data_IF_501159616995
#
_entry.id   IF_501159616995
#
_cell.length_a   1.000
_cell.length_b   1.000
_cell.length_c   1.000
_cell.angle_alpha   90.00
_cell.angle_beta   90.00
_cell.angle_gamma   90.00
#
_symmetry.space_group_name_H-M   'P 1'
#
loop_
_entity.id
_entity.type
_entity.pdbx_description
1 polymer ?
#
# COMPACT_ATOMS: atom_id res chain seq x y z
N UNK A 1 15.76 3.18 -25.05
CA UNK A 1 16.83 3.86 -24.12
C UNK A 1 16.43 3.47 -23.15
N UNK A 2 16.83 2.74 -22.63
CA UNK A 2 16.77 2.14 -20.86
C UNK A 2 17.41 2.46 -20.02
N UNK A 3 16.55 3.70 -19.65
CA UNK A 3 17.09 4.37 -18.39
C UNK A 3 17.41 3.35 -17.12
N UNK A 4 18.63 3.02 -16.88
CA UNK A 4 18.72 2.58 -14.98
C UNK A 4 18.57 3.29 -14.36
N UNK A 5 17.92 3.44 -13.40
CA UNK A 5 17.62 4.70 -12.31
C UNK A 5 18.66 3.99 -11.88
N UNK A 6 19.48 5.12 -10.89
CA UNK A 6 20.53 4.65 -9.96
C UNK A 6 20.20 4.22 -8.57
N UNK A 7 20.73 3.12 -8.01
CA UNK A 7 20.43 2.52 -6.99
C UNK A 7 19.58 3.67 -5.94
N UNK A 8 19.99 4.64 -5.55
CA UNK A 8 19.43 5.66 -4.54
C UNK A 8 18.21 6.01 -5.50
N UNK A 9 17.78 6.53 -6.32
CA UNK A 9 16.86 7.41 -7.41
C UNK A 9 15.58 5.86 -6.96
N UNK A 10 15.88 4.61 -7.26
CA UNK A 10 14.86 3.74 -7.35
C UNK A 10 14.51 3.08 -5.43
N UNK A 11 15.20 3.67 -4.75
CA UNK A 11 14.75 3.51 -3.13
C UNK A 11 14.20 4.77 -2.81
N UNK A 12 14.28 5.89 -3.79
CA UNK A 12 13.70 7.41 -3.61
C UNK A 12 12.33 6.97 -3.91
N UNK A 13 11.99 6.50 -5.17
CA UNK A 13 10.94 6.05 -5.89
C UNK A 13 10.36 5.44 -4.61
N UNK A 14 10.67 4.38 -4.17
CA UNK A 14 9.62 3.07 -3.28
C UNK A 14 9.58 3.77 -2.01
N UNK A 15 10.52 4.81 -1.64
CA UNK A 15 10.22 5.49 -0.32
C UNK A 15 8.79 6.38 -0.29
N UNK A 16 8.40 7.07 -1.34
CA UNK A 16 7.32 8.36 -2.05
C UNK A 16 6.51 7.20 -1.72
N UNK A 17 6.60 6.21 -2.69
CA UNK A 17 5.27 5.07 -2.76
C UNK A 17 4.58 5.02 -1.28
N UNK A 18 5.99 3.99 -0.63
CA UNK A 18 5.41 3.54 0.38
C UNK A 18 5.05 4.74 1.54
N UNK A 19 5.12 6.19 1.40
CA UNK A 19 4.42 7.00 1.79
C UNK A 19 3.22 7.81 1.68
N UNK A 20 2.85 7.24 0.33
CA UNK A 20 1.34 7.31 -0.04
C UNK A 20 1.02 6.18 0.50
N UNK A 21 1.27 5.12 0.23
CA UNK A 21 0.65 4.23 0.75
C UNK A 21 0.15 4.14 2.27
N UNK A 22 0.99 4.58 2.92
CA UNK A 22 0.77 5.16 4.64
C UNK A 22 -0.64 6.13 4.66
N UNK A 23 -0.28 6.97 3.68
CA UNK A 23 -1.09 8.28 4.18
C UNK A 23 -2.95 7.41 3.92
N UNK A 24 -3.00 6.62 2.73
CA UNK A 24 -4.12 5.68 1.81
C UNK A 24 -4.29 4.76 3.05
N UNK A 25 -4.17 4.07 3.55
CA UNK A 25 -4.17 3.66 5.24
C UNK A 25 -4.71 4.38 6.09
N UNK A 26 -4.08 5.30 6.44
CA UNK A 26 -4.54 6.53 7.62
C UNK A 26 -6.03 7.02 7.40
N UNK A 27 -5.61 7.00 5.90
CA UNK A 27 -7.28 7.80 5.65
C UNK A 27 -8.53 7.21 5.99
N UNK A 28 -8.14 5.32 5.09
CA UNK A 28 -9.09 4.26 5.28
C UNK A 28 -9.39 3.93 6.81
N UNK A 29 -8.42 4.14 7.49
CA UNK A 29 -8.62 4.34 9.40
C UNK A 29 -9.30 5.23 10.26
N UNK A 30 -9.23 6.48 9.33
CA UNK A 30 -9.84 7.12 9.69
C UNK A 30 -11.49 7.20 9.67
N UNK A 31 -11.82 6.30 8.34
CA UNK A 31 -13.07 6.50 8.58
C UNK A 31 -13.51 5.31 8.73
N UNK A 32 -12.68 4.62 9.34
CA UNK A 32 -13.30 3.18 10.56
C UNK A 32 -13.34 3.90 11.97
N UNK A 33 -12.63 4.61 12.54
CA UNK A 33 -12.85 5.45 14.04
C UNK A 33 -13.99 6.26 13.61
N UNK A 34 -14.44 6.90 12.81
CA UNK A 34 -15.42 7.73 12.58
C UNK A 34 -16.86 6.64 12.73
N UNK A 35 -16.41 5.66 12.01
CA UNK A 35 -18.01 4.96 11.62
C UNK A 35 -18.11 4.17 13.18
N UNK A 36 -17.33 3.76 14.27
CA UNK A 36 -17.43 3.49 15.47
C UNK A 36 -17.90 4.54 16.33
N UNK A 37 -17.27 5.37 16.01
CA UNK A 37 -17.67 6.68 16.86
C UNK A 37 -18.94 7.24 16.72
N UNK A 38 -19.77 6.47 15.83
CA UNK A 38 -21.25 6.45 15.57
C UNK A 38 -21.68 5.39 16.53
N UNK A 39 -21.46 4.33 16.75
CA UNK A 39 -21.83 2.89 17.11
C UNK A 39 -21.71 3.64 19.21
N UNK A 40 -20.83 4.23 19.57
CA UNK A 40 -20.73 4.76 20.41
C UNK A 40 -21.60 5.06 21.73
N UNK A 41 -22.68 5.81 20.77
CA UNK A 41 -23.75 6.85 21.53
C UNK A 41 -24.78 5.69 22.30
N UNK A 42 -25.64 6.55 22.63
CA UNK A 42 -26.92 5.20 23.79
C UNK A 42 -28.02 5.82 22.73
N UNK A 43 -28.08 5.79 21.79
CA UNK A 43 -29.49 6.39 21.03
C UNK A 43 -29.15 5.64 19.65
N UNK A 44 -29.07 4.39 19.24
CA UNK A 44 -28.13 3.67 18.16
C UNK A 44 -29.57 3.29 17.37
N UNK A 45 -30.30 4.38 16.33
CA UNK A 45 -32.00 4.10 15.29
C UNK A 45 -31.14 3.67 13.82
N UNK A 46 -32.37 2.90 13.19
CA UNK A 46 -31.56 2.66 11.95
C UNK A 46 -30.50 3.34 11.08
N UNK A 47 -31.76 5.08 11.12
CA UNK A 47 -30.83 5.81 10.09
C UNK A 47 -29.29 5.81 10.21
N UNK A 48 -28.64 5.71 11.59
CA UNK A 48 -27.25 5.72 12.27
C UNK A 48 -26.10 4.45 11.69
N UNK A 49 -27.43 3.51 12.20
CA UNK A 49 -26.72 2.26 11.37
C UNK A 49 -26.45 2.54 9.96
N UNK A 50 -27.80 3.07 9.37
CA UNK A 50 -27.19 3.19 7.69
C UNK A 50 -26.05 3.55 7.26
N UNK A 51 -26.08 5.06 7.85
CA UNK A 51 -24.60 5.49 7.94
C UNK A 51 -23.65 5.02 8.58
N UNK A 52 -23.43 4.31 9.68
CA UNK A 52 -22.35 3.14 9.77
C UNK A 52 -21.95 2.84 8.64
N UNK A 53 -22.91 1.79 8.20
CA UNK A 53 -22.48 1.19 7.37
C UNK A 53 -22.21 1.13 5.49
N UNK A 54 -22.83 2.77 5.68
CA UNK A 54 -22.32 3.57 4.44
C UNK A 54 -20.15 3.73 4.30
N UNK A 55 -20.47 4.19 5.84
CA UNK A 55 -18.71 4.62 6.34
C UNK A 55 -18.04 3.58 6.12
N UNK A 56 -18.61 2.69 6.75
CA UNK A 56 -17.71 1.46 6.58
C UNK A 56 -17.74 0.77 5.56
N UNK A 57 -18.34 0.81 4.37
CA UNK A 57 -18.07 0.28 3.06
C UNK A 57 -17.11 1.16 2.51
N UNK A 58 -17.19 2.53 2.57
CA UNK A 58 -16.33 3.52 2.16
C UNK A 58 -14.86 3.32 2.84
N UNK A 59 -14.83 2.94 4.08
CA UNK A 59 -13.42 2.58 4.51
C UNK A 59 -12.83 1.17 4.47
N UNK A 60 -13.47 0.27 3.43
CA UNK A 60 -13.22 -0.85 3.26
C UNK A 60 -12.85 -0.85 1.68
N UNK A 61 -13.33 -0.05 1.07
CA UNK A 61 -12.74 0.40 -0.36
C UNK A 61 -11.82 0.96 -0.05
N UNK A 62 -11.27 2.14 0.47
CA UNK A 62 -10.51 2.78 0.83
C UNK A 62 -8.97 1.55 1.10
N UNK A 63 -9.47 1.02 2.24
CA UNK A 63 -8.53 -0.51 2.67
C UNK A 63 -7.94 -1.03 1.17
N UNK A 64 -9.27 -1.88 0.25
CA UNK A 64 -8.66 -2.12 -1.34
C UNK A 64 -7.51 -1.59 -1.88
N UNK A 65 -8.12 -0.27 -1.55
CA UNK A 65 -7.42 0.99 -2.86
C UNK A 65 -5.98 0.79 -2.62
N UNK A 66 -5.56 0.92 -0.87
CA UNK A 66 -3.88 0.91 -0.15
C UNK A 66 -3.39 -0.55 -0.55
N UNK A 67 -4.07 -1.53 -0.24
CA UNK A 67 -3.88 -2.98 -0.45
C UNK A 67 -3.44 -3.31 -1.92
N UNK A 68 -3.69 -2.83 -2.85
CA UNK A 68 -3.40 -3.08 -4.36
C UNK A 68 -2.55 -1.60 -4.67
N UNK A 69 -2.34 -0.82 -3.98
CA UNK A 69 -1.55 0.09 -4.25
C UNK A 69 0.37 -0.66 -3.60
N UNK A 70 -0.06 -1.15 -2.60
CA UNK A 70 0.91 -2.13 -2.02
C UNK A 70 1.29 -2.86 -2.53
N UNK A 71 0.38 -3.97 -3.46
CA UNK A 71 0.71 -4.85 -4.33
C UNK A 71 1.38 -4.61 -5.38
N UNK A 72 1.31 -3.75 -6.37
CA UNK A 72 1.99 -3.21 -7.13
C UNK A 72 3.41 -2.12 -7.04
N UNK A 73 3.19 -1.18 -5.90
CA UNK A 73 4.60 -1.08 -5.22
C UNK A 73 5.44 -2.08 -5.16
N UNK A 74 5.00 -3.18 -4.79
CA UNK A 74 5.42 -4.56 -4.57
C UNK A 74 6.15 -5.28 -5.73
N UNK A 75 5.68 -5.15 -6.98
CA UNK A 75 5.98 -5.54 -8.34
C UNK A 75 7.38 -5.48 -9.49
N UNK A 76 6.47 -3.72 -8.74
CA UNK A 76 7.33 -2.50 -10.02
C UNK A 76 8.91 -2.06 -9.05
N UNK A 77 8.86 -2.11 -8.00
CA UNK A 77 9.76 -1.70 -6.93
C UNK A 77 10.29 -2.66 -6.03
N UNK A 78 10.41 -3.63 -5.96
CA UNK A 78 10.52 -4.65 -5.03
C UNK A 78 11.88 -4.32 -4.17
N UNK A 79 11.35 -4.58 -2.94
CA UNK A 79 12.42 -4.43 -1.88
C UNK A 79 13.85 -4.83 -1.92
N UNK A 80 14.96 -3.81 -1.57
CA UNK A 80 16.28 -3.81 -1.67
C UNK A 80 16.50 -5.57 -1.69
N UNK A 81 16.26 -6.15 -0.49
CA UNK A 81 17.24 -7.12 -0.36
C UNK A 81 16.67 -8.79 -1.73
N UNK A 82 15.33 -8.31 -2.09
CA UNK A 82 15.17 -8.85 -3.10
C UNK A 82 15.65 -8.79 -4.91
N UNK A 83 16.52 -7.45 -4.59
CA UNK A 83 17.07 -6.81 -5.97
C UNK A 83 18.32 -6.98 -5.50
N UNK A 84 19.09 -7.31 -4.49
CA UNK A 84 20.37 -7.82 -4.29
C UNK A 84 20.72 -9.39 -5.07
N UNK A 85 19.39 -10.54 -4.31
CA UNK A 85 19.38 -11.20 -4.38
C UNK A 85 19.37 -11.74 -5.78
N UNK A 86 18.60 -10.97 -6.95
CA UNK A 86 18.10 -10.94 -8.23
C UNK A 86 19.22 -10.93 -9.00
N UNK A 87 19.97 -9.27 -8.46
CA UNK A 87 20.99 -8.90 -9.44
C UNK A 87 22.60 -10.15 -9.56
N UNK A 88 22.74 -10.87 -7.93
CA UNK A 88 23.48 -11.55 -7.91
C UNK A 88 22.90 -12.97 -8.69
N UNK A 89 21.90 -13.42 -8.78
CA UNK A 89 21.27 -14.48 -9.81
C UNK A 89 22.26 -14.12 -11.15
N UNK A 90 21.61 -12.58 -11.42
CA UNK A 90 22.01 -12.75 -12.78
C UNK A 90 23.24 -12.56 -13.13
N UNK A 91 24.25 -12.40 -12.57
CA UNK A 91 25.46 -11.88 -12.48
C UNK A 91 26.06 -13.49 -12.29
N UNK A 92 25.82 -14.70 -11.68
CA UNK A 92 25.92 -16.42 -11.33
C UNK A 92 25.49 -16.84 -12.64
N UNK A 93 24.29 -16.52 -13.32
CA UNK A 93 24.16 -16.74 -14.68
C UNK A 93 24.89 -15.97 -15.85
N UNK A 94 25.33 -15.44 -15.58
CA UNK A 94 26.32 -14.54 -16.99
C UNK A 94 27.61 -15.38 -17.02
N UNK A 95 28.48 -15.16 -15.33
CA UNK A 95 29.15 -16.54 -15.59
C UNK A 95 29.57 -17.85 -15.53
N UNK A 96 28.58 -18.23 -15.98
CA UNK A 96 27.71 -20.40 -15.40
C UNK A 96 27.85 -20.44 -17.24
N UNK A 97 27.69 -18.74 -18.31
CA UNK A 97 27.78 -18.95 -19.83
C UNK A 97 29.09 -18.47 -20.22
N UNK A 98 30.11 -18.18 -19.87
CA UNK A 98 31.21 -17.87 -20.50
C UNK A 98 32.22 -19.45 -19.99
#
# INVERSE_FOLDING_TARGET
>A
MIHYSTCDEIKACRALALERNRQMFADAQALSRSAFELLDGSDLDVELFDQYQAIRRKADLKFKEALEHLRVLNADFPPVSMSTQNAQRLRQQAESRA
#
